data_IF_383271085230
#
_entry.id   IF_383271085230
#
_cell.length_a   1.000
_cell.length_b   1.000
_cell.length_c   1.000
_cell.angle_alpha   90.00
_cell.angle_beta   90.00
_cell.angle_gamma   90.00
#
_symmetry.space_group_name_H-M   'P 1'
#
loop_
_entity.id
_entity.type
_entity.pdbx_description
1 polymer ?
#
# COMPACT_ATOMS: atom_id res chain seq x y z
N UNK A 1 8.81 -0.17 2.59
CA UNK A 1 9.64 0.30 2.01
C UNK A 1 10.51 -0.67 1.59
N UNK A 2 11.35 0.13 0.68
CA UNK A 2 12.40 -0.83 -0.33
C UNK A 2 13.84 -0.89 0.75
N UNK A 3 14.02 -2.31 1.36
CA UNK A 3 15.23 -2.21 1.65
C UNK A 3 15.19 -1.85 3.47
N UNK A 4 13.73 -2.01 3.89
CA UNK A 4 13.59 -1.38 4.84
C UNK A 4 14.81 -2.40 6.21
N UNK A 5 14.68 -3.66 5.88
CA UNK A 5 15.27 -4.47 7.08
C UNK A 5 16.68 -3.96 7.09
N UNK A 6 17.36 -3.26 5.96
CA UNK A 6 18.92 -2.94 5.61
C UNK A 6 19.25 -1.48 6.27
N UNK A 7 17.64 -0.86 6.07
CA UNK A 7 18.33 0.38 7.21
C UNK A 7 18.11 0.08 8.16
N UNK A 8 17.02 -0.73 8.42
CA UNK A 8 17.32 -0.62 10.44
C UNK A 8 18.64 -1.47 10.83
N UNK A 9 19.21 -2.42 9.94
CA UNK A 9 20.44 -3.33 10.13
C UNK A 9 21.68 -2.46 10.34
N UNK A 10 21.94 -0.62 9.69
CA UNK A 10 22.06 0.02 9.51
C UNK A 10 22.44 1.71 10.00
N UNK A 11 20.98 1.91 10.18
CA UNK A 11 21.00 3.32 11.02
C UNK A 11 19.95 2.98 12.34
N UNK A 12 19.69 1.50 12.72
CA UNK A 12 18.82 1.35 14.26
C UNK A 12 17.37 1.39 14.04
N UNK A 13 16.61 1.07 14.68
CA UNK A 13 15.50 0.02 14.84
C UNK A 13 14.50 1.82 15.24
N UNK A 14 15.43 2.34 15.79
CA UNK A 14 14.61 4.09 16.18
C UNK A 14 14.86 5.06 14.87
N UNK A 15 16.28 5.04 14.25
CA UNK A 15 15.63 5.29 13.13
C UNK A 15 14.86 5.07 11.77
N UNK A 16 14.65 3.76 11.68
CA UNK A 16 13.59 2.90 11.18
C UNK A 16 12.31 3.10 11.57
N UNK A 17 11.74 3.48 12.96
CA UNK A 17 10.95 4.54 13.03
C UNK A 17 10.07 5.60 12.50
N UNK A 18 11.59 6.37 13.11
CA UNK A 18 11.12 7.60 12.45
C UNK A 18 11.25 7.89 11.18
N UNK A 19 11.74 6.95 10.25
CA UNK A 19 11.60 7.11 8.66
C UNK A 19 10.04 6.28 8.64
N UNK A 20 9.80 5.39 9.01
CA UNK A 20 8.24 5.25 8.53
C UNK A 20 7.00 6.48 9.08
N UNK A 21 7.39 7.00 9.84
CA UNK A 21 6.38 8.23 10.49
C UNK A 21 6.76 9.33 9.61
N UNK A 22 8.34 9.26 9.02
CA UNK A 22 8.38 10.81 7.70
C UNK A 22 7.14 10.03 6.75
N UNK A 23 7.99 8.67 6.33
CA UNK A 23 6.45 8.04 5.19
C UNK A 23 5.21 8.42 5.66
N UNK A 24 4.82 8.28 6.42
CA UNK A 24 3.01 8.17 6.71
C UNK A 24 2.96 9.87 6.75
N UNK A 25 3.43 10.38 7.07
CA UNK A 25 3.66 12.16 7.43
C UNK A 25 3.58 12.39 5.46
N UNK A 26 4.25 11.92 4.79
CA UNK A 26 4.61 12.62 3.23
C UNK A 26 3.23 11.73 2.60
N UNK A 27 2.81 10.95 2.94
CA UNK A 27 1.99 10.31 2.29
C UNK A 27 0.58 11.13 2.37
N UNK A 28 0.10 11.10 3.71
CA UNK A 28 -1.01 11.57 4.08
C UNK A 28 -1.18 13.21 3.72
N UNK A 29 0.11 14.11 3.44
CA UNK A 29 0.28 14.91 2.82
C UNK A 29 0.31 15.32 1.64
N UNK A 30 0.34 14.16 0.79
CA UNK A 30 0.47 14.16 -0.73
C UNK A 30 -1.05 14.00 -1.20
N UNK A 31 -1.84 13.14 0.01
CA UNK A 31 -3.42 12.99 -0.69
C UNK A 31 -4.53 13.86 0.53
N UNK A 32 -4.25 15.25 0.42
CA UNK A 32 -5.06 15.86 1.43
C UNK A 32 -6.49 15.82 1.31
N UNK A 33 -7.10 15.19 0.32
CA UNK A 33 -8.43 15.41 -0.36
C UNK A 33 -9.40 14.51 -0.38
N UNK A 34 -10.46 14.52 -0.03
CA UNK A 34 -11.79 13.48 -0.17
C UNK A 34 -11.37 12.58 -1.22
N UNK A 35 -10.87 10.97 -1.06
CA UNK A 35 -10.99 10.65 -2.04
C UNK A 35 -10.03 9.77 -2.21
N UNK A 36 -8.43 10.04 -1.25
CA UNK A 36 -7.88 8.40 -1.27
C UNK A 36 -7.12 9.03 0.48
N UNK A 37 -7.76 7.54 0.86
CA UNK A 37 -7.60 7.31 2.40
C UNK A 37 -6.52 6.50 2.28
N UNK A 38 -5.23 7.09 2.75
CA UNK A 38 -4.02 6.46 3.26
C UNK A 38 -4.14 5.38 5.00
N UNK A 39 -3.50 4.37 4.38
CA UNK A 39 -3.71 3.78 6.46
C UNK A 39 -2.53 2.50 6.10
N UNK A 40 -1.79 2.90 7.51
CA UNK A 40 -0.76 2.39 8.01
C UNK A 40 -1.55 0.57 8.23
N UNK A 41 -0.80 -0.58 7.80
CA UNK A 41 -1.27 -1.74 7.86
C UNK A 41 -0.60 -2.66 9.50
N UNK A 42 0.54 -2.32 9.48
CA UNK A 42 1.88 -2.93 10.41
C UNK A 42 3.51 -2.67 9.63
N UNK A 43 3.93 -2.80 10.70
CA UNK A 43 5.67 -2.69 10.33
C UNK A 43 5.73 -1.53 9.38
N UNK A 44 6.42 -2.02 8.26
CA UNK A 44 6.79 -1.21 7.05
C UNK A 44 5.87 -1.28 5.94
N UNK A 45 4.36 -1.55 6.04
CA UNK A 45 3.40 -1.61 5.28
C UNK A 45 2.50 -0.19 5.58
N UNK A 46 2.07 -0.36 4.41
CA UNK A 46 0.56 0.85 3.55
C UNK A 46 -0.18 0.46 2.94
N UNK A 47 -1.33 1.34 2.78
CA UNK A 47 -2.68 1.17 2.12
C UNK A 47 -2.74 2.34 1.73
N UNK A 48 -3.21 2.51 0.27
CA UNK A 48 -3.66 3.99 -0.03
C UNK A 48 -5.21 2.86 -0.54
N UNK A 49 -6.29 3.62 -0.63
CA UNK A 49 -7.76 3.35 -0.44
C UNK A 49 -8.23 4.36 -1.49
N UNK A 50 -8.85 4.47 -2.64
CA UNK A 50 -9.34 4.98 -3.79
C UNK A 50 -10.59 4.48 -4.22
N UNK A 51 -12.21 4.84 -3.75
CA UNK A 51 -13.13 4.33 -4.38
C UNK A 51 -13.14 5.49 -5.58
N UNK A 52 -14.00 4.67 -6.53
CA UNK A 52 -14.90 5.00 -7.95
C UNK A 52 -13.44 5.72 -8.97
N UNK A 53 -11.94 4.80 -8.33
CA UNK A 53 -10.96 5.36 -9.32
C UNK A 53 -10.76 4.26 -10.43
N UNK A 54 -11.04 4.11 -11.39
CA UNK A 54 -10.80 3.46 -12.62
C UNK A 54 -9.00 3.21 -12.72
N UNK A 55 -8.77 2.09 -13.18
CA UNK A 55 -7.16 1.24 -13.21
C UNK A 55 -6.23 2.53 -13.38
N UNK A 56 -6.87 3.33 -14.24
CA UNK A 56 -5.34 4.21 -14.94
C UNK A 56 -5.03 5.42 -13.26
N UNK A 57 -6.37 5.63 -13.26
CA UNK A 57 -6.41 6.78 -12.19
C UNK A 57 -5.70 6.37 -10.71
N UNK A 58 -6.11 4.88 -10.51
CA UNK A 58 -5.04 4.28 -9.34
C UNK A 58 -3.50 4.18 -9.74
N UNK A 59 -2.97 3.24 -10.97
CA UNK A 59 -1.90 3.58 -11.24
C UNK A 59 -1.22 5.07 -11.01
N UNK A 60 -1.84 6.06 -11.39
CA UNK A 60 -1.29 7.37 -11.27
C UNK A 60 -1.45 7.87 -9.74
N UNK A 61 -2.04 7.12 -9.11
CA UNK A 61 -1.94 7.27 -7.71
C UNK A 61 -1.05 6.80 -7.03
N UNK A 62 -0.48 5.85 -6.69
CA UNK A 62 0.74 4.97 -6.66
C UNK A 62 1.72 5.40 -7.01
N UNK A 63 1.97 5.73 -8.71
CA UNK A 63 2.79 6.44 -8.99
C UNK A 63 3.14 7.91 -8.04
N UNK A 64 2.22 8.88 -8.44
CA UNK A 64 2.40 10.38 -7.26
C UNK A 64 2.57 9.78 -5.88
N UNK A 65 2.51 8.92 -4.81
CA UNK A 65 2.70 7.95 -3.81
C UNK A 65 4.30 8.03 -3.91
N UNK A 66 4.77 7.25 -5.06
CA UNK A 66 6.21 6.48 -4.60
C UNK A 66 7.07 7.93 -5.21
N UNK A 67 6.60 8.76 -6.32
CA UNK A 67 7.34 9.83 -6.36
C UNK A 67 7.71 10.93 -5.09
N UNK A 68 6.47 11.23 -4.27
CA UNK A 68 6.23 11.79 -2.97
C UNK A 68 7.33 11.02 -2.23
N UNK A 69 7.59 10.19 -2.11
CA UNK A 69 8.07 9.29 -1.27
C UNK A 69 9.85 9.61 -1.53
N UNK A 70 10.14 9.08 -3.07
CA UNK A 70 11.43 9.51 -2.84
C UNK A 70 11.71 10.66 -2.78
N UNK A 71 11.01 12.32 -3.67
CA UNK A 71 11.38 13.11 -3.41
C UNK A 71 11.39 13.83 -2.17
N UNK A 72 11.33 13.51 -1.01
CA UNK A 72 11.32 13.24 0.93
C UNK A 72 13.40 13.56 0.61
N UNK A 73 14.23 13.07 -0.19
CA UNK A 73 15.51 12.75 -0.37
C UNK A 73 15.72 12.36 1.14
N UNK A 74 15.17 11.78 2.02
CA UNK A 74 15.80 10.33 3.08
C UNK A 74 16.54 9.98 3.03
N UNK A 75 18.00 10.16 3.52
CA UNK A 75 18.99 8.99 3.17
C UNK A 75 18.55 7.80 3.53
N UNK A 76 19.14 6.60 2.61
CA UNK A 76 19.04 5.77 2.98
C UNK A 76 20.59 4.73 3.29
N UNK A 77 20.71 4.50 3.97
CA UNK A 77 22.24 4.51 4.16
C UNK A 77 22.63 2.86 4.53
N UNK A 78 23.43 2.08 3.80
CA UNK A 78 23.30 0.47 3.62
C UNK A 78 22.73 0.33 1.80
N UNK A 79 22.48 0.94 1.38
CA UNK A 79 21.88 0.46 -0.06
C UNK A 79 22.69 -0.43 -1.17
N UNK A 80 22.51 -1.13 -1.98
CA UNK A 80 23.69 -1.63 -2.51
C UNK A 80 23.42 -1.80 -4.17
N UNK A 81 22.30 -1.21 -4.26
CA UNK A 81 21.18 -0.96 -5.20
C UNK A 81 21.61 0.14 -6.26
N UNK A 82 22.79 1.43 -5.75
CA UNK A 82 23.24 2.50 -6.27
C UNK A 82 22.27 3.78 -6.19
N UNK A 83 21.23 3.32 -5.39
CA UNK A 83 20.41 4.59 -4.70
C UNK A 83 21.06 4.93 -3.56
N UNK A 84 20.72 6.01 -2.63
CA UNK A 84 20.78 7.00 -1.46
C UNK A 84 19.77 7.29 -0.76
N UNK A 85 18.65 7.60 -1.32
CA UNK A 85 17.58 7.55 -0.41
C UNK A 85 16.46 6.48 -0.03
N UNK A 86 15.47 7.12 0.16
CA UNK A 86 14.44 6.06 0.54
C UNK A 86 13.45 6.16 -0.51
N UNK A 87 13.18 4.82 -0.87
CA UNK A 87 12.22 4.96 -1.95
C UNK A 87 10.86 3.73 -1.40
N UNK A 88 10.08 3.65 -2.15
CA UNK A 88 8.97 2.67 -2.08
C UNK A 88 8.49 1.90 -3.62
N UNK A 89 8.55 0.57 -3.19
CA UNK A 89 7.56 0.26 -4.62
C UNK A 89 6.12 -0.21 -3.82
N UNK A 90 5.18 0.02 -5.16
CA UNK A 90 3.77 -0.22 -4.71
C UNK A 90 3.28 -1.09 -6.01
N UNK A 91 2.68 -1.64 -5.33
CA UNK A 91 1.38 -2.83 -5.80
C UNK A 91 -0.05 -2.06 -5.97
N UNK A 92 -0.47 -2.21 -7.26
CA UNK A 92 -1.64 -1.85 -7.28
C UNK A 92 -2.70 -2.52 -8.18
N UNK A 93 -4.07 -2.52 -6.97
CA UNK A 93 -5.00 -3.48 -7.82
C UNK A 93 -6.44 -2.83 -8.01
N UNK A 94 -6.72 -3.45 -8.96
CA UNK A 94 -8.44 -2.25 -9.43
C UNK A 94 -8.97 -3.29 -9.85
N UNK A 95 -10.87 -3.13 -9.43
CA UNK A 95 -11.38 -4.30 -9.35
C UNK A 95 -12.81 -3.21 -9.67
N UNK A 96 -13.85 -3.78 -10.48
CA UNK A 96 -15.50 -3.58 -10.60
C UNK A 96 -15.62 -4.81 -9.61
N UNK A 97 -16.65 -4.17 -8.23
CA UNK A 97 -17.07 -5.20 -7.40
C UNK A 97 -18.15 -5.94 -8.30
N UNK A 98 -17.92 -7.50 -7.80
CA UNK A 98 -19.10 -8.69 -8.80
C UNK A 98 -19.17 -9.41 -7.71
N UNK A 99 -20.42 -10.54 -7.64
CA UNK A 99 -21.04 -11.15 -6.80
C UNK A 99 -19.68 -12.26 -6.67
N UNK A 100 -19.42 -12.35 -5.14
CA UNK A 100 -18.41 -13.64 -4.84
C UNK A 100 -17.20 -12.93 -4.78
N UNK A 101 -17.02 -11.87 -4.81
CA UNK A 101 -15.63 -10.73 -4.88
C UNK A 101 -15.36 -10.77 -3.48
N UNK A 102 -13.85 -10.72 -2.47
CA UNK A 102 -13.45 -10.33 -1.74
C UNK A 102 -12.53 -9.65 -1.26
N UNK A 103 -12.43 -8.96 -0.25
CA UNK A 103 -11.55 -7.70 -0.62
C UNK A 103 -9.77 -8.21 -0.37
N UNK A 104 -9.88 -9.80 0.71
CA UNK A 104 -9.11 -10.74 0.40
C UNK A 104 -8.55 -10.52 -0.84
N UNK A 105 -9.35 -10.97 -1.88
CA UNK A 105 -8.76 -11.12 -3.34
C UNK A 105 -7.91 -10.13 -4.04
N UNK A 106 -8.97 -8.83 -3.75
CA UNK A 106 -7.94 -7.81 -4.25
C UNK A 106 -6.72 -7.25 -3.35
N UNK A 107 -6.43 -7.43 -1.97
CA UNK A 107 -5.12 -7.90 -1.37
C UNK A 107 -3.76 -8.68 -2.43
N UNK A 108 -4.97 -9.76 -2.39
CA UNK A 108 -3.92 -10.61 -3.22
C UNK A 108 -3.23 -10.68 -4.29
N UNK A 109 -3.83 -9.84 -5.19
CA UNK A 109 -3.75 -9.39 -6.41
C UNK A 109 -2.82 -8.00 -6.22
N UNK A 110 -2.91 -7.53 -5.37
CA UNK A 110 -1.97 -6.05 -5.19
C UNK A 110 -0.69 -6.42 -4.73
N UNK A 111 -0.54 -7.43 -3.99
CA UNK A 111 0.63 -8.13 -3.13
C UNK A 111 1.49 -8.57 -4.39
N UNK A 112 0.32 -9.25 -5.46
CA UNK A 112 1.65 -10.55 -6.53
C UNK A 112 1.98 -8.94 -7.48
N UNK A 113 1.45 -8.21 -7.94
CA UNK A 113 1.95 -6.50 -8.49
C UNK A 113 2.55 -5.69 -7.40
N UNK A 114 2.60 -5.76 -5.83
CA UNK A 114 3.81 -5.25 -5.30
C UNK A 114 5.17 -6.29 -5.68
N UNK A 115 4.98 -7.50 -5.42
CA UNK A 115 6.32 -8.31 -6.06
C UNK A 115 6.85 -8.28 -7.24
N UNK A 116 6.33 -7.80 -7.99
CA UNK A 116 7.03 -8.23 -9.36
C UNK A 116 7.44 -6.42 -9.52
N UNK A 117 6.83 -5.44 -8.82
CA UNK A 117 7.37 -4.03 -8.72
C UNK A 117 8.80 -4.14 -7.62
N UNK A 118 8.74 -4.91 -7.26
CA UNK A 118 10.41 -5.21 -5.67
C UNK A 118 11.20 -5.86 -6.45
N UNK A 119 10.79 -7.11 -7.78
CA UNK A 119 11.62 -7.88 -8.44
C UNK A 119 12.30 -7.33 -10.00
N UNK A 120 11.42 -6.24 -10.23
CA UNK A 120 12.12 -5.41 -11.26
C UNK A 120 12.96 -4.14 -11.25
N UNK A 121 13.74 -4.19 -10.12
CA UNK A 121 14.35 -3.25 -9.42
C UNK A 121 14.22 -2.41 -8.24
N UNK A 122 12.75 -2.33 -7.69
CA UNK A 122 11.82 -1.53 -7.03
C UNK A 122 11.75 0.00 -7.53
N UNK A 123 11.17 0.68 -6.36
CA UNK A 123 11.05 2.10 -7.04
C UNK A 123 10.14 2.07 -7.63
N UNK A 124 9.41 1.30 -7.98
CA UNK A 124 8.33 0.88 -9.27
C UNK A 124 6.88 0.73 -8.91
N UNK A 125 6.13 1.37 -9.82
CA UNK A 125 4.61 0.70 -9.48
C UNK A 125 4.16 -0.37 -10.35
N UNK A 126 3.57 -1.03 -10.22
CA UNK A 126 2.89 -2.31 -11.05
C UNK A 126 1.48 -2.61 -10.37
N UNK A 127 0.77 -2.33 -11.76
CA UNK A 127 -0.51 -2.63 -11.84
C UNK A 127 -1.12 -3.95 -12.41
N UNK A 128 -2.47 -4.51 -11.67
CA UNK A 128 -2.51 -5.82 -12.20
C UNK A 128 -4.33 -5.61 -12.33
N UNK A 129 -4.80 -6.52 -13.22
CA UNK A 129 -6.67 -6.32 -12.87
C UNK A 129 -6.40 -7.30 -12.05
N UNK A 130 -8.08 -7.38 -11.26
CA UNK A 130 -8.84 -8.39 -10.47
C UNK A 130 -8.80 -9.30 -11.56
N UNK A 131 -8.25 -10.26 -11.87
CA UNK A 131 -8.68 -11.46 -12.30
C UNK A 131 -9.41 -11.90 -10.94
N UNK A 132 -10.33 -13.13 -11.79
CA UNK A 132 -10.92 -14.15 -10.79
C UNK A 132 -9.97 -15.02 -10.03
N UNK A 133 -9.14 -14.46 -9.50
CA UNK A 133 -8.11 -15.84 -8.62
C UNK A 133 -9.49 -17.12 -8.09
N UNK A 134 -8.73 -18.33 -9.03
CA UNK A 134 -9.43 -19.46 -8.37
C UNK A 134 -9.04 -19.91 -6.79
N UNK A 135 -10.43 -20.43 -6.39
CA UNK A 135 -10.07 -21.06 -4.71
C UNK A 135 -9.16 -21.13 -4.06
N UNK A 136 -7.79 -21.37 -4.56
CA UNK A 136 -6.85 -21.91 -3.87
C UNK A 136 -5.81 -20.64 -3.62
N UNK A 137 -5.95 -20.03 -2.18
CA UNK A 137 -5.36 -19.94 -1.24
C UNK A 137 -5.75 -18.95 -0.36
N UNK A 138 -5.88 -19.26 0.99
CA UNK A 138 -6.84 -18.18 2.02
C UNK A 138 -5.59 -18.38 3.51
N UNK A 139 -5.48 -16.67 3.68
CA UNK A 139 -5.18 -16.41 4.57
C UNK A 139 -6.33 -15.39 5.27
N UNK A 140 -6.00 -15.15 6.62
CA UNK A 140 -7.06 -15.06 7.68
C UNK A 140 -6.94 -13.13 7.23
N UNK A 141 -7.67 -12.15 6.71
CA UNK A 141 -8.26 -10.86 6.60
C UNK A 141 -9.78 -10.12 7.30
N UNK A 142 -10.22 -10.78 8.22
CA UNK A 142 -11.57 -10.33 8.42
C UNK A 142 -11.26 -8.80 8.92
N UNK A 143 -10.19 -8.09 9.50
CA UNK A 143 -10.24 -6.44 10.01
C UNK A 143 -10.75 -5.51 8.87
N UNK A 144 -9.95 -5.50 7.44
CA UNK A 144 -9.66 -4.85 6.36
C UNK A 144 -11.15 -5.15 5.36
N UNK A 145 -11.54 -6.67 5.39
CA UNK A 145 -12.66 -6.45 4.93
C UNK A 145 -13.78 -6.41 6.12
N UNK A 146 -14.24 -6.14 6.91
CA UNK A 146 -15.19 -5.75 7.97
C UNK A 146 -15.08 -3.89 8.06
N UNK A 147 -13.72 -3.16 7.80
CA UNK A 147 -13.64 -2.21 7.80
C UNK A 147 -14.04 -1.55 6.30
N UNK A 148 -13.92 -2.22 5.34
CA UNK A 148 -14.74 -1.91 4.03
C UNK A 148 -15.83 -2.37 3.60
N UNK A 149 -16.11 -3.16 4.56
CA UNK A 149 -17.99 -3.63 4.42
C UNK A 149 -19.02 -2.99 5.27
N UNK A 150 -18.34 -1.85 6.55
CA UNK A 150 -18.58 -1.41 7.89
C UNK A 150 -19.27 0.14 7.07
N UNK A 151 -18.87 0.84 6.06
CA UNK A 151 -19.06 2.09 5.00
C UNK A 151 -18.40 3.41 5.95
N UNK A 152 -18.09 3.23 7.08
CA UNK A 152 -17.64 4.40 8.48
C UNK A 152 -16.21 4.81 7.63
N UNK A 153 -16.63 6.09 7.46
CA UNK A 153 -15.55 7.44 7.28
C UNK A 153 -14.60 7.30 9.06
N UNK A 154 -12.86 6.37 9.23
CA UNK A 154 -12.30 6.52 9.86
C UNK A 154 -11.88 7.90 10.34
N UNK A 155 -12.50 8.64 11.30
CA UNK A 155 -11.97 10.02 11.67
C UNK A 155 -10.26 9.89 11.71
N UNK A 156 -9.63 10.71 11.41
CA UNK A 156 -8.11 11.02 11.55
C UNK A 156 -7.98 10.64 12.85
N UNK A 157 -6.62 9.62 12.79
CA UNK A 157 -5.95 9.35 14.28
C UNK A 157 -6.25 7.75 15.38
N UNK A 158 -7.26 7.02 14.96
CA UNK A 158 -7.54 5.94 15.37
C UNK A 158 -7.39 4.75 14.61
N UNK A 159 -6.52 3.81 14.20
CA UNK A 159 -6.45 2.79 13.61
C UNK A 159 -6.11 1.84 14.79
N UNK A 160 -6.43 0.45 14.84
CA UNK A 160 -6.08 -0.54 15.66
C UNK A 160 -5.05 -1.26 15.19
N UNK A 161 -4.39 -1.44 16.65
CA UNK A 161 -3.23 -2.04 16.73
C UNK A 161 -3.60 -3.79 15.89
N UNK A 162 -2.92 -4.23 15.03
CA UNK A 162 -2.87 -5.01 14.49
C UNK A 162 -1.28 -5.74 14.66
N UNK A 163 -1.25 -6.62 15.94
CA UNK A 163 -0.21 -7.26 15.99
C UNK A 163 -0.08 -9.00 16.10
N UNK A 164 0.59 -9.06 14.18
CA UNK A 164 1.30 -10.20 14.49
C UNK A 164 1.66 -10.32 13.49
N UNK A 165 3.46 -10.68 13.00
CA UNK A 165 3.97 -11.58 12.44
C UNK A 165 3.60 -11.49 10.90
N UNK A 166 3.84 -10.56 10.06
CA UNK A 166 4.48 -11.12 8.75
C UNK A 166 5.97 -9.95 8.62
N UNK A 167 6.94 -10.49 7.56
CA UNK A 167 8.04 -10.13 7.73
C UNK A 167 7.74 -9.61 5.98
N UNK A 168 8.09 -8.19 5.33
CA UNK A 168 8.06 -7.61 4.16
C UNK A 168 6.77 -7.52 2.88
N UNK A 169 6.41 -6.53 3.30
CA UNK A 169 4.84 -5.90 2.86
C UNK A 169 5.09 -4.32 2.58
N UNK A 170 4.25 -3.96 1.39
CA UNK A 170 4.37 -2.26 1.08
C UNK A 170 2.84 -1.97 0.13
N UNK A 171 2.61 -1.02 0.13
CA UNK A 171 1.69 -0.07 -0.22
C UNK A 171 1.03 -1.01 -1.03
N UNK A 172 -0.83 -0.82 0.06
CA UNK A 172 -1.74 -1.43 -0.84
C UNK A 172 -3.03 -0.58 -1.59
N UNK A 173 -2.89 -0.39 -2.63
CA UNK A 173 -4.28 0.23 -3.44
C UNK A 173 -5.25 -0.34 -3.72
N UNK A 174 -6.78 -0.04 -2.95
CA UNK A 174 -7.78 -0.80 -3.07
C UNK A 174 -9.09 0.41 -3.64
N UNK A 175 -10.08 -0.11 -4.86
CA UNK A 175 -10.54 0.32 -5.80
C UNK A 175 -12.64 0.06 -4.79
N UNK A 176 -13.41 0.90 -4.57
CA UNK A 176 -14.77 0.31 -4.37
C UNK A 176 -15.70 1.46 -5.30
N UNK A 177 -15.52 0.69 -6.68
CA UNK A 177 -16.54 1.60 -7.46
C UNK A 177 -18.07 1.40 -7.71
N UNK A 178 -18.53 2.19 -6.76
CA UNK A 178 -20.24 2.71 -6.69
C UNK A 178 -20.72 2.24 -8.12
N UNK A 179 -21.48 1.29 -8.43
CA UNK A 179 -22.27 0.79 -9.70
C UNK A 179 -23.71 2.11 -8.95
N UNK A 180 -23.77 3.31 -9.99
CA UNK A 180 -24.91 4.11 -10.26
C UNK A 180 -25.52 3.04 -11.32
N UNK A 181 -26.10 2.58 -11.18
CA UNK A 181 -27.73 1.84 -11.92
C UNK A 181 -28.82 2.52 -11.82
N UNK A 182 -29.23 3.11 -13.21
CA UNK A 182 -30.54 3.89 -13.06
C UNK A 182 -32.12 3.20 -13.21
#
# INVERSE_FOLDING_TARGET
MDHFKRFNDTAGHVAGDACLKGIAACLAGTFPEKGVTVARLGGEEFALLAPDAPPETMLAIGERARAAVEAMAWAHPGRSDGASVVTISVGVASVVPGPGLQAADLLRVADAALYESKNSGRNAVTGRPALPLPDRIRPPLRAVSDLIASGQELPFGMIPDFHRGYRNSSIVLQNIATGAQP
#
